data_IF_295287875591
#
_entry.id   IF_295287875591
#
_cell.length_a   1.000
_cell.length_b   1.000
_cell.length_c   1.000
_cell.angle_alpha   90.00
_cell.angle_beta   90.00
_cell.angle_gamma   90.00
#
_symmetry.space_group_name_H-M   'P 1'
#
loop_
_entity.id
_entity.type
_entity.pdbx_description
1 polymer ?
#
# COMPACT_ATOMS: atom_id res chain seq x y z
N UNK A 1 -41.80 -0.73 -4.70
CA UNK A 1 -40.75 -1.62 -3.84
C UNK A 1 -39.43 -1.37 -4.90
N UNK A 2 -38.54 -0.71 -3.75
CA UNK A 2 -36.81 -0.67 -3.95
C UNK A 2 -36.36 -1.35 -5.72
N UNK A 3 -35.61 -0.34 -6.89
CA UNK A 3 -34.35 0.06 -5.91
C UNK A 3 -33.61 0.53 -7.20
N UNK A 4 -33.38 2.17 -7.04
CA UNK A 4 -32.44 3.27 -7.77
C UNK A 4 -31.12 2.19 -8.42
N UNK A 5 -30.89 1.91 -9.11
CA UNK A 5 -29.19 1.16 -9.91
C UNK A 5 -28.66 2.43 -10.22
N UNK A 6 -28.25 3.17 -9.32
CA UNK A 6 -27.23 4.48 -9.20
C UNK A 6 -25.92 3.61 -10.07
N UNK A 7 -25.79 4.35 -10.96
CA UNK A 7 -24.32 4.02 -11.78
C UNK A 7 -23.44 4.25 -10.73
N UNK A 8 -22.66 3.40 -9.85
CA UNK A 8 -21.25 3.77 -9.45
C UNK A 8 -20.56 4.76 -10.17
N UNK A 9 -20.67 5.85 -9.28
CA UNK A 9 -19.69 6.88 -9.83
C UNK A 9 -18.17 6.22 -9.33
N UNK A 10 -17.31 5.46 -10.44
CA UNK A 10 -16.00 5.47 -10.25
C UNK A 10 -15.13 6.51 -9.90
N UNK A 11 -15.40 7.09 -8.52
CA UNK A 11 -14.06 8.30 -8.73
C UNK A 11 -12.95 8.18 -8.97
N UNK A 12 -12.06 7.85 -10.04
CA UNK A 12 -10.69 8.08 -10.44
C UNK A 12 -10.00 8.29 -9.10
N UNK A 13 -9.15 7.67 -8.33
CA UNK A 13 -8.46 8.33 -7.32
C UNK A 13 -7.68 9.70 -7.99
N UNK A 14 -7.70 10.50 -7.62
CA UNK A 14 -6.55 11.48 -7.95
C UNK A 14 -5.63 12.03 -7.31
N UNK A 15 -5.03 10.52 -6.81
CA UNK A 15 -3.53 10.40 -6.29
C UNK A 15 -2.80 9.46 -6.61
N UNK A 16 -1.81 9.39 -6.09
CA UNK A 16 -1.09 7.59 -6.26
C UNK A 16 -2.01 6.15 -5.70
N UNK A 17 -1.95 5.63 -6.87
CA UNK A 17 -3.04 4.55 -6.12
C UNK A 17 -1.79 4.09 -5.24
N UNK A 18 -1.81 4.31 -4.11
CA UNK A 18 -0.96 3.36 -2.84
C UNK A 18 -1.67 1.92 -3.04
N UNK A 19 -0.77 1.04 -3.65
CA UNK A 19 -1.12 -0.41 -3.55
C UNK A 19 -1.42 -0.87 -2.08
N UNK A 20 -2.22 -2.34 -1.83
CA UNK A 20 -2.30 -2.84 -0.82
C UNK A 20 -0.92 -3.43 -0.68
N UNK A 21 -0.63 -3.36 0.68
CA UNK A 21 1.14 -3.56 1.33
C UNK A 21 1.24 -5.09 0.54
N UNK A 22 0.47 -6.46 0.51
CA UNK A 22 0.98 -7.32 0.18
C UNK A 22 0.81 -7.50 -1.47
N UNK A 23 0.18 -6.68 -2.17
CA UNK A 23 0.48 -6.48 -3.51
C UNK A 23 1.15 -5.73 -4.20
N UNK A 24 1.57 -4.47 -3.21
CA UNK A 24 2.65 -3.95 -3.07
C UNK A 24 4.19 -4.76 -3.33
N UNK A 25 4.40 -5.44 -2.52
CA UNK A 25 5.55 -6.26 -2.31
C UNK A 25 5.73 -7.26 -3.31
N UNK A 26 4.42 -8.08 -3.76
CA UNK A 26 4.83 -9.12 -4.66
C UNK A 26 4.65 -8.15 -5.82
N UNK A 27 4.06 -7.25 -6.29
CA UNK A 27 4.42 -6.42 -8.10
C UNK A 27 5.50 -6.09 -7.61
N UNK A 28 6.21 -5.28 -6.77
CA UNK A 28 7.40 -4.34 -6.84
C UNK A 28 8.50 -5.33 -6.06
N UNK A 29 8.48 -6.05 -5.45
CA UNK A 29 9.89 -6.81 -4.73
C UNK A 29 9.87 -8.42 -5.40
N UNK A 30 8.80 -8.98 -5.90
CA UNK A 30 9.06 -10.52 -6.05
C UNK A 30 8.76 -11.45 -4.82
N UNK A 31 8.15 -10.51 -3.57
CA UNK A 31 8.31 -10.50 -1.97
C UNK A 31 6.94 -11.76 -1.92
N UNK A 32 6.98 -13.02 -0.93
CA UNK A 32 5.58 -13.94 -1.36
C UNK A 32 4.68 -13.34 -0.78
N UNK A 33 4.79 -12.22 0.47
CA UNK A 33 3.95 -11.35 1.05
C UNK A 33 4.07 -10.57 1.62
N UNK A 34 3.22 -9.32 1.79
CA UNK A 34 3.74 -8.07 2.50
C UNK A 34 2.71 -8.04 3.77
N UNK A 35 3.15 -7.28 5.05
CA UNK A 35 2.89 -7.02 5.71
C UNK A 35 2.69 -5.54 6.71
N UNK A 36 1.48 -5.22 6.82
CA UNK A 36 1.31 -3.86 7.64
C UNK A 36 2.05 -4.18 8.96
N UNK A 37 2.96 -3.07 9.82
CA UNK A 37 3.64 -3.23 10.93
C UNK A 37 3.54 -2.22 11.38
N UNK A 38 3.75 -1.89 12.88
CA UNK A 38 3.50 -0.53 13.39
C UNK A 38 4.89 -0.84 13.47
N UNK A 39 5.21 0.83 13.30
CA UNK A 39 6.98 1.42 13.30
C UNK A 39 7.01 2.65 14.05
N UNK A 40 6.46 2.89 15.12
CA UNK A 40 6.46 4.38 16.16
C UNK A 40 7.90 5.01 15.38
N UNK A 41 7.08 6.44 15.12
CA UNK A 41 8.44 7.34 14.88
C UNK A 41 9.40 7.67 15.74
N UNK A 42 10.71 7.34 15.96
CA UNK A 42 11.34 7.62 16.50
C UNK A 42 12.02 9.08 16.78
N UNK A 43 11.94 10.10 15.93
CA UNK A 43 12.03 11.43 16.20
C UNK A 43 10.67 12.23 16.80
N UNK A 44 9.62 11.84 16.71
CA UNK A 44 8.37 12.32 17.37
C UNK A 44 7.89 10.85 18.29
N UNK A 45 8.77 10.37 19.07
CA UNK A 45 7.91 9.35 19.99
C UNK A 45 7.10 9.76 20.61
N UNK A 46 5.69 9.09 21.28
CA UNK A 46 4.41 9.24 21.50
C UNK A 46 3.32 10.05 21.31
N UNK A 47 3.85 10.66 19.40
CA UNK A 47 3.03 11.30 18.86
C UNK A 47 2.65 10.43 17.32
N UNK A 48 2.96 9.56 16.35
CA UNK A 48 2.89 8.56 16.20
C UNK A 48 3.42 7.21 16.32
N UNK A 49 2.81 6.50 17.38
CA UNK A 49 3.21 5.92 18.25
C UNK A 49 2.49 4.23 17.62
N UNK A 50 1.24 4.63 16.70
CA UNK A 50 0.73 3.55 15.47
C UNK A 50 1.24 3.83 13.99
N UNK A 51 2.27 3.98 13.54
CA UNK A 51 2.75 4.48 12.38
C UNK A 51 2.43 3.50 11.43
N UNK A 52 1.90 3.26 10.43
CA UNK A 52 1.98 1.78 10.14
C UNK A 52 2.86 2.11 9.17
N UNK A 53 4.18 0.86 8.41
CA UNK A 53 4.59 0.49 7.90
C UNK A 53 4.45 -0.41 7.22
N UNK A 54 4.89 -0.64 5.79
CA UNK A 54 4.83 -1.79 4.78
C UNK A 54 6.14 -2.32 4.70
N UNK A 55 5.92 -3.91 5.36
CA UNK A 55 7.22 -4.77 5.11
C UNK A 55 6.92 -5.85 4.63
N UNK A 56 8.23 -6.34 3.54
CA UNK A 56 7.72 -6.77 2.32
C UNK A 56 8.83 -8.47 2.90
N UNK A 57 8.30 -9.38 3.20
CA UNK A 57 8.57 -10.66 3.35
C UNK A 57 8.92 -12.07 2.31
N UNK A 58 10.32 -12.26 2.63
CA UNK A 58 10.98 -12.43 1.43
C UNK A 58 11.21 -12.37 0.33
N UNK A 59 11.94 -10.50 0.07
CA UNK A 59 11.55 -10.17 -1.21
C UNK A 59 12.89 -10.51 -1.97
N UNK A 60 12.28 -10.78 -3.28
CA UNK A 60 13.89 -11.75 -4.05
C UNK A 60 14.34 -10.72 -4.85
N UNK A 61 14.12 -9.73 -5.14
CA UNK A 61 14.66 -8.18 -5.97
C UNK A 61 14.34 -7.35 -5.25
N UNK A 62 15.43 -6.13 -5.44
CA UNK A 62 14.75 -4.81 -5.43
C UNK A 62 13.67 -4.25 -5.94
N UNK A 63 13.54 -3.33 -5.28
CA UNK A 63 12.15 -2.46 -5.98
C UNK A 63 12.43 -2.11 -7.73
N UNK A 64 11.46 -2.60 -8.24
CA UNK A 64 10.84 -2.32 -9.39
C UNK A 64 10.76 -0.54 -9.62
N UNK A 65 11.89 -0.35 -10.06
CA UNK A 65 11.85 1.48 -10.79
C UNK A 65 11.19 1.91 -11.70
N UNK A 66 10.78 0.64 -12.63
CA UNK A 66 10.63 0.56 -14.08
C UNK A 66 9.05 1.02 -14.05
N UNK A 67 8.14 0.19 -12.76
CA UNK A 67 6.64 0.17 -12.64
C UNK A 67 6.10 1.38 -12.25
N UNK A 68 5.59 2.18 -12.68
CA UNK A 68 5.29 3.25 -12.13
C UNK A 68 4.51 3.07 -10.83
N UNK A 69 3.00 2.12 -10.64
CA UNK A 69 2.40 1.63 -9.34
C UNK A 69 3.73 0.90 -8.09
N UNK A 70 5.28 1.44 -8.27
CA UNK A 70 6.14 1.01 -7.38
C UNK A 70 6.74 2.20 -6.86
N UNK A 71 6.62 3.17 -7.52
CA UNK A 71 6.92 4.41 -7.11
C UNK A 71 6.17 5.35 -5.78
N UNK A 72 5.67 4.33 -5.03
CA UNK A 72 5.15 4.75 -3.79
C UNK A 72 6.08 4.35 -3.20
#
# INVERSE_FOLDING_TARGET
MIGADAPRRRQAPRGILWLPCDQYCKECFDADSGTCVDSPSTNCPGVLENNKQCKCNNAKKAKDKWNPKCWA
#
